data_IF_392359884409
#
_entry.id   IF_392359884409
#
_cell.length_a   1.000
_cell.length_b   1.000
_cell.length_c   1.000
_cell.angle_alpha   90.00
_cell.angle_beta   90.00
_cell.angle_gamma   90.00
#
_symmetry.space_group_name_H-M   'P 1'
#
loop_
_entity.id
_entity.type
_entity.pdbx_description
1 polymer ?
#
# COMPACT_ATOMS: atom_id res chain seq x y z
N UNK A 1 -4.91 48.42 -36.59
CA UNK A 1 -4.10 47.31 -36.43
C UNK A 1 -4.10 46.97 -35.01
N UNK A 2 -5.13 46.56 -34.70
CA UNK A 2 -5.55 45.34 -33.24
C UNK A 2 -5.36 44.23 -33.32
N UNK A 3 -4.09 43.78 -32.77
CA UNK A 3 -3.86 42.37 -32.56
C UNK A 3 -4.51 41.67 -31.56
N UNK A 4 -5.20 40.20 -31.83
CA UNK A 4 -5.88 39.50 -31.32
C UNK A 4 -5.23 38.47 -30.37
N UNK A 5 -5.41 39.15 -29.14
CA UNK A 5 -4.45 38.30 -28.24
C UNK A 5 -4.89 36.88 -28.05
N UNK A 6 -3.80 35.91 -28.99
CA UNK A 6 -4.89 34.24 -28.63
C UNK A 6 -4.33 34.04 -26.97
N UNK A 7 -5.40 33.62 -26.42
CA UNK A 7 -5.34 33.07 -25.03
C UNK A 7 -5.01 31.14 -25.27
N UNK A 8 -4.04 30.86 -25.17
CA UNK A 8 -3.61 29.60 -25.58
C UNK A 8 -4.40 28.61 -23.95
N UNK A 9 -5.15 28.25 -24.31
CA UNK A 9 -5.90 27.27 -23.16
C UNK A 9 -5.45 26.04 -22.85
N UNK A 10 -4.24 25.88 -22.23
CA UNK A 10 -3.44 25.01 -22.00
C UNK A 10 -4.42 23.98 -21.20
N UNK A 11 -4.95 23.02 -21.71
CA UNK A 11 -5.46 21.95 -20.95
C UNK A 11 -4.51 20.95 -20.50
N UNK A 12 -4.37 21.68 -19.28
CA UNK A 12 -3.81 20.52 -17.68
C UNK A 12 -4.11 18.88 -18.17
N UNK A 13 -3.85 18.04 -18.73
CA UNK A 13 -4.30 16.73 -18.46
C UNK A 13 -3.84 16.51 -17.05
N UNK A 14 -5.16 16.28 -16.88
CA UNK A 14 -5.08 15.99 -14.91
C UNK A 14 -4.51 14.38 -15.41
N UNK A 15 -3.20 14.11 -14.98
CA UNK A 15 -3.01 12.43 -15.25
C UNK A 15 -3.07 12.05 -14.00
N UNK A 16 -4.34 11.27 -13.75
CA UNK A 16 -4.84 10.39 -13.28
C UNK A 16 -3.84 9.70 -12.95
N UNK A 17 -3.22 10.08 -11.70
CA UNK A 17 -1.70 9.24 -11.43
C UNK A 17 -2.39 7.81 -10.15
N UNK A 18 -3.34 7.12 -11.89
CA UNK A 18 -4.05 5.48 -11.15
C UNK A 18 -3.09 4.99 -12.13
N UNK A 19 -1.93 5.13 -13.16
CA UNK A 19 -1.67 4.02 -13.92
C UNK A 19 0.03 3.40 -13.38
N UNK A 20 0.50 4.16 -13.42
CA UNK A 20 1.90 4.73 -13.04
C UNK A 20 2.39 3.75 -11.78
N UNK A 21 1.91 4.66 -10.75
CA UNK A 21 1.55 3.26 -9.66
C UNK A 21 1.21 2.02 -9.58
N UNK A 22 0.60 1.42 -10.31
CA UNK A 22 0.48 0.11 -10.48
C UNK A 22 1.36 -1.21 -10.13
N UNK A 23 2.29 -0.89 -10.10
CA UNK A 23 3.18 -1.42 -9.27
C UNK A 23 4.42 -1.07 -8.20
N UNK A 24 4.27 -0.41 -7.57
CA UNK A 24 4.62 0.32 -6.36
C UNK A 24 3.14 0.00 -5.33
N UNK A 25 3.89 -0.90 -3.97
CA UNK A 25 3.29 -1.14 -2.92
C UNK A 25 2.73 -0.09 -2.25
N UNK A 26 2.82 1.27 -2.84
CA UNK A 26 2.45 2.40 -1.82
C UNK A 26 0.73 2.54 -1.60
N UNK A 27 0.70 2.66 -0.84
CA UNK A 27 -1.10 2.83 -0.53
C UNK A 27 -1.62 2.42 0.98
N UNK A 28 -2.45 2.27 1.26
CA UNK A 28 -3.58 1.49 2.46
C UNK A 28 -3.26 0.10 2.07
N UNK A 29 -3.58 -0.74 3.05
CA UNK A 29 -3.37 -2.15 2.68
C UNK A 29 -4.15 -2.89 3.83
N UNK A 30 -5.15 -3.48 3.96
CA UNK A 30 -6.09 -4.55 5.02
C UNK A 30 -5.75 -5.35 3.98
N UNK A 31 -5.64 -6.64 5.76
CA UNK A 31 -6.18 -8.21 5.17
C UNK A 31 -6.69 -8.58 6.70
N UNK A 32 -7.79 -9.25 6.55
CA UNK A 32 -8.85 -9.72 7.44
C UNK A 32 -8.69 -10.96 7.54
N UNK A 33 -7.52 -11.73 9.17
CA UNK A 33 -7.99 -12.97 9.54
C UNK A 33 -8.88 -13.47 10.24
N UNK A 34 -9.73 -14.77 10.03
CA UNK A 34 -10.63 -14.89 11.36
C UNK A 34 -9.74 -15.80 12.42
N UNK A 35 -9.97 -15.00 13.71
CA UNK A 35 -9.62 -15.64 14.87
C UNK A 35 -10.66 -16.14 15.25
N UNK A 36 -9.98 -17.32 16.53
CA UNK A 36 -10.97 -17.32 17.87
C UNK A 36 -12.04 -16.50 18.14
N UNK A 37 -11.38 -15.79 18.68
CA UNK A 37 -12.42 -13.99 18.97
C UNK A 37 -13.50 -13.28 17.80
N UNK A 38 -12.97 -13.62 16.76
CA UNK A 38 -13.83 -12.62 15.51
C UNK A 38 -12.56 -12.42 14.74
N UNK A 39 -13.10 -11.66 13.78
CA UNK A 39 -11.99 -11.25 12.49
C UNK A 39 -11.36 -10.17 13.26
N UNK A 40 -10.04 -10.30 12.50
CA UNK A 40 -8.80 -9.56 12.89
C UNK A 40 -8.10 -8.78 11.68
N UNK A 41 -8.49 -7.72 11.81
CA UNK A 41 -8.03 -6.74 10.27
C UNK A 41 -6.39 -6.02 10.25
N UNK A 42 -5.86 -6.75 9.48
CA UNK A 42 -4.17 -6.07 9.98
C UNK A 42 -4.13 -5.02 8.35
N UNK A 43 -3.33 -3.41 9.02
CA UNK A 43 -3.49 -2.86 8.30
C UNK A 43 -2.20 -2.78 7.98
N UNK A 44 -1.31 -1.98 6.94
CA UNK A 44 -0.26 -2.14 6.48
C UNK A 44 -0.45 -0.80 5.44
N UNK A 45 0.20 0.51 6.15
CA UNK A 45 0.13 1.57 5.47
C UNK A 45 1.93 2.00 4.88
N UNK A 46 1.70 1.98 3.76
CA UNK A 46 3.00 2.01 2.75
C UNK A 46 3.05 3.44 1.71
N UNK A 47 3.87 4.44 2.80
CA UNK A 47 3.88 6.02 2.14
C UNK A 47 5.36 6.44 1.39
N UNK A 48 4.85 7.07 0.51
CA UNK A 48 6.01 7.79 -0.84
C UNK A 48 7.22 8.04 -0.47
N UNK A 49 7.21 8.51 0.93
CA UNK A 49 9.06 9.03 1.19
C UNK A 49 9.27 7.87 2.16
N UNK A 50 9.39 6.35 2.10
CA UNK A 50 9.90 5.47 2.35
C UNK A 50 8.99 5.11 3.97
N UNK A 51 8.43 5.78 4.60
CA UNK A 51 7.70 5.56 5.70
C UNK A 51 6.71 4.38 5.77
N UNK A 52 6.83 3.28 6.71
CA UNK A 52 5.69 2.30 6.56
C UNK A 52 5.15 2.65 8.31
N UNK A 53 3.34 1.84 8.01
CA UNK A 53 3.03 2.19 9.73
C UNK A 53 1.92 0.44 9.70
N UNK A 54 1.90 0.20 10.31
CA UNK A 54 1.63 -1.45 11.06
C UNK A 54 0.79 -1.34 12.11
N UNK A 55 -0.77 -2.25 12.04
CA UNK A 55 -1.48 -1.80 13.21
C UNK A 55 -2.26 -3.38 12.89
N UNK A 56 -2.95 -3.51 14.07
CA UNK A 56 -3.99 -4.77 14.12
C UNK A 56 -5.74 -3.89 15.20
N UNK A 57 -6.68 -4.38 14.31
CA UNK A 57 -7.54 -4.11 14.83
C UNK A 57 -8.71 -5.21 15.22
N UNK A 58 -9.81 -5.02 16.31
CA UNK A 58 -10.85 -5.93 16.27
C UNK A 58 -12.05 -5.28 16.59
N UNK A 59 -13.42 -5.98 16.86
CA UNK A 59 -14.61 -4.70 17.00
C UNK A 59 -14.19 -4.45 18.17
N UNK A 60 -13.32 -4.76 18.79
CA UNK A 60 -13.54 -4.22 20.35
C UNK A 60 -12.12 -3.20 20.70
N UNK A 61 -11.05 -3.43 19.62
CA UNK A 61 -9.94 -2.80 20.37
C UNK A 61 -9.10 -2.27 18.76
N UNK A 62 -8.36 -1.79 18.38
CA UNK A 62 -7.33 -0.90 17.75
C UNK A 62 -6.06 -0.81 18.95
N UNK A 63 -5.00 -1.52 18.05
CA UNK A 63 -3.65 -1.21 18.40
C UNK A 63 -3.21 -0.59 18.18
N UNK A 64 -2.02 0.28 18.95
CA UNK A 64 -1.12 1.25 18.33
C UNK A 64 -0.34 0.99 17.33
N UNK A 65 -0.27 1.61 16.16
CA UNK A 65 0.47 1.89 15.42
C UNK A 65 2.25 1.36 15.34
N UNK A 66 2.63 0.35 15.09
CA UNK A 66 4.11 0.30 14.60
C UNK A 66 4.48 0.97 13.67
N UNK A 67 5.35 1.67 13.72
CA UNK A 67 6.22 2.44 12.67
C UNK A 67 7.51 2.30 12.00
N UNK A 68 7.82 2.60 10.91
CA UNK A 68 9.57 1.99 10.42
C UNK A 68 9.87 2.50 9.35
N UNK A 69 10.26 1.60 8.27
CA UNK A 69 10.91 1.75 7.13
C UNK A 69 11.07 1.03 6.26
N UNK A 70 10.50 1.27 4.55
CA UNK A 70 10.06 0.10 3.98
C UNK A 70 11.06 0.27 2.40
N UNK A 71 11.64 -0.45 2.09
CA UNK A 71 12.19 -0.66 0.61
C UNK A 71 11.57 -1.78 -0.31
N UNK A 72 11.82 -1.57 -1.71
CA UNK A 72 11.69 -2.49 -2.65
C UNK A 72 12.81 -2.76 -3.25
N UNK A 73 13.36 -3.85 -3.48
CA UNK A 73 14.64 -3.90 -4.37
C UNK A 73 13.95 -5.52 -5.52
N UNK A 74 14.19 -5.33 -6.85
CA UNK A 74 13.36 -6.17 -7.80
C UNK A 74 11.89 -6.36 -7.40
N UNK A 75 11.61 -7.94 -6.80
CA UNK A 75 10.27 -8.15 -6.00
C UNK A 75 9.57 -8.84 -4.67
N UNK A 76 11.20 -7.93 -4.04
CA UNK A 76 11.24 -8.03 -2.84
C UNK A 76 10.89 -7.04 -1.86
N UNK A 77 9.81 -6.84 -0.92
CA UNK A 77 9.44 -5.98 0.03
C UNK A 77 9.91 -6.03 1.11
N UNK A 78 10.92 -4.99 1.87
CA UNK A 78 11.62 -5.26 2.69
C UNK A 78 10.40 -4.22 3.96
N UNK A 79 10.58 -4.39 5.23
CA UNK A 79 9.85 -3.77 6.30
C UNK A 79 10.67 -4.13 7.13
N UNK A 80 11.20 -2.83 8.18
CA UNK A 80 12.00 -2.48 8.61
C UNK A 80 11.26 -1.53 9.90
N UNK A 81 11.14 -2.90 11.03
CA UNK A 81 10.07 -2.12 12.14
C UNK A 81 11.56 -2.25 13.65
N UNK A 82 12.16 -1.08 14.31
CA UNK A 82 12.82 -0.61 14.98
C UNK A 82 13.94 -1.65 14.79
N UNK A 83 14.57 -2.09 13.96
CA UNK A 83 15.76 -3.30 13.80
C UNK A 83 15.47 -4.50 13.63
N UNK A 84 13.85 -4.81 13.11
CA UNK A 84 13.55 -6.05 13.21
C UNK A 84 12.68 -6.15 11.31
N UNK A 85 13.86 -6.64 10.58
CA UNK A 85 13.75 -6.55 8.78
C UNK A 85 13.20 -7.98 8.43
N UNK A 86 11.78 -7.96 7.81
CA UNK A 86 11.03 -8.36 7.34
C UNK A 86 11.23 -8.60 5.64
N UNK A 87 11.62 -9.54 5.19
CA UNK A 87 12.07 -9.39 3.46
C UNK A 87 10.89 -10.41 3.18
N UNK A 88 10.25 -10.36 2.38
CA UNK A 88 9.36 -11.11 1.49
C UNK A 88 8.91 -10.82 -0.30
N UNK A 89 8.78 -11.81 -0.82
CA UNK A 89 8.70 -10.99 -2.26
C UNK A 89 7.27 -10.54 -2.26
N UNK A 90 7.09 -9.83 -3.30
CA UNK A 90 5.45 -9.76 -3.28
C UNK A 90 4.72 -9.47 -4.95
N UNK A 91 3.62 -9.67 -4.85
CA UNK A 91 2.85 -9.40 -6.26
C UNK A 91 1.44 -8.51 -6.27
N UNK A 92 1.25 -8.10 -7.31
CA UNK A 92 -0.33 -7.58 -7.58
C UNK A 92 -1.03 -8.75 -8.26
N UNK A 93 -2.06 -8.72 -8.10
CA UNK A 93 -3.13 -9.77 -8.32
C UNK A 93 -4.35 -9.08 -8.23
N UNK A 94 -5.00 -8.58 -9.72
CA UNK A 94 -6.18 -8.03 -9.39
C UNK A 94 -7.11 -6.80 -8.23
N UNK A 95 -5.32 -5.76 -8.25
CA UNK A 95 -5.45 -4.76 -7.34
C UNK A 95 -4.95 -4.78 -5.66
N UNK A 96 -5.10 -6.37 -5.38
CA UNK A 96 -4.38 -6.15 -4.09
C UNK A 96 -2.97 -6.61 -4.24
N UNK A 97 -2.47 -6.50 -3.36
CA UNK A 97 -0.99 -6.68 -2.58
C UNK A 97 -0.83 -8.21 -2.15
N UNK A 98 -0.33 -8.83 -2.69
CA UNK A 98 -0.16 -10.54 -2.52
C UNK A 98 1.14 -10.88 -2.17
N UNK A 99 1.25 -10.62 -0.89
CA UNK A 99 2.50 -11.77 -0.43
C UNK A 99 3.14 -13.34 -0.64
N UNK A 100 3.55 -13.71 -1.56
CA UNK A 100 3.91 -14.97 -1.48
C UNK A 100 4.35 -15.81 -0.09
N UNK A 101 2.81 -16.60 0.55
CA UNK A 101 3.12 -16.99 1.39
C UNK A 101 2.94 -18.50 0.94
N UNK A 102 3.39 -19.18 0.99
CA UNK A 102 3.44 -20.77 0.85
C UNK A 102 2.01 -21.52 0.45
N UNK A 103 2.04 -22.26 -0.14
CA UNK A 103 1.13 -22.99 -0.48
C UNK A 103 -0.05 -23.03 0.62
N UNK A 104 -1.76 -22.59 0.88
CA UNK A 104 -2.40 -22.67 1.91
C UNK A 104 -2.26 -21.29 2.41
N UNK A 105 -1.27 -20.42 2.17
CA UNK A 105 -1.29 -19.09 3.44
C UNK A 105 -0.70 -17.98 2.64
N UNK A 106 -1.45 -17.68 1.10
CA UNK A 106 -1.15 -16.95 0.30
C UNK A 106 -2.17 -15.43 1.44
N UNK A 107 -1.30 -14.58 1.43
CA UNK A 107 -1.91 -13.02 2.01
C UNK A 107 -2.20 -12.15 0.89
N UNK A 108 -3.53 -12.24 1.15
CA UNK A 108 -4.41 -11.19 -0.24
C UNK A 108 -4.33 -9.64 1.07
N UNK A 109 -4.03 -8.92 0.88
CA UNK A 109 -4.50 -7.56 0.79
C UNK A 109 -4.94 -6.82 0.25
N UNK A 110 -6.02 -5.97 0.83
CA UNK A 110 -7.08 -5.74 -0.11
C UNK A 110 -6.59 -3.54 -0.19
N UNK A 111 -6.49 -2.85 -1.22
CA UNK A 111 -6.57 -1.46 -1.13
C UNK A 111 -7.50 -1.19 -0.26
N UNK A 112 -7.30 -0.46 0.73
CA UNK A 112 -8.08 0.80 1.70
C UNK A 112 -8.15 1.89 0.88
N UNK A 113 -9.20 2.85 0.63
CA UNK A 113 -9.51 3.53 0.04
C UNK A 113 -9.70 5.06 1.00
#
# INVERSE_FOLDING_TARGET
>A
MEAADSAIITFQARSDASSENANTPIGHWRKTTIGYTGPIDEHLVLHSNGTVENWTATAYERREPVTGHWSVEGKTLTLSFGGNDRSSPFTFYQGQLVFPNIPNRRGFWEKIE
#
